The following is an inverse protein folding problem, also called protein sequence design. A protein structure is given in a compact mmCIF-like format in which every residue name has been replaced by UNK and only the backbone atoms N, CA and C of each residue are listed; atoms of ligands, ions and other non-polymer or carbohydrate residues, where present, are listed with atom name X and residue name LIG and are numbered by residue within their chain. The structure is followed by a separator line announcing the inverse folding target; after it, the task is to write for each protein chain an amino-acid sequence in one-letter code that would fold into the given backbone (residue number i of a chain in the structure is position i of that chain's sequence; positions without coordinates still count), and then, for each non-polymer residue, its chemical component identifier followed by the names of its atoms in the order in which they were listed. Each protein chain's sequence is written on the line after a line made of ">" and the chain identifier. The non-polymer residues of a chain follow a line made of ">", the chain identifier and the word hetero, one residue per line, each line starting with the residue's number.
data_IF_220846542461
#
_entry.id   IF_220846542461
#
_cell.length_a   1.000
_cell.length_b   1.000
_cell.length_c   1.000
_cell.angle_alpha   90.00
_cell.angle_beta   90.00
_cell.angle_gamma   90.00
#
_symmetry.space_group_name_H-M   'P 1'
#
loop_
_entity.id
_entity.type
_entity.pdbx_description
1 polymer ?
#
# COMPACT_ATOMS: atom_id res chain seq x y z
N UNK A 1 20.32 0.74 21.41
CA UNK A 1 19.62 0.25 19.92
C UNK A 1 18.42 1.97 19.31
N UNK A 2 18.43 1.93 18.23
CA UNK A 2 17.43 2.34 17.60
C UNK A 2 15.91 2.34 17.73
N UNK A 3 15.02 3.17 18.14
CA UNK A 3 13.62 2.24 18.30
C UNK A 3 13.17 2.07 17.33
N UNK A 4 12.37 0.67 17.31
CA UNK A 4 11.71 0.58 15.64
C UNK A 4 10.42 0.90 15.65
N UNK A 5 10.51 2.03 14.40
CA UNK A 5 9.70 2.88 13.69
C UNK A 5 8.59 1.92 12.58
N UNK A 6 8.33 0.81 13.26
CA UNK A 6 7.27 -0.02 12.73
C UNK A 6 6.11 1.26 11.47
N UNK A 7 6.14 2.00 11.78
CA UNK A 7 4.69 2.77 11.19
C UNK A 7 5.38 3.73 9.85
N UNK A 8 6.77 3.99 10.37
CA UNK A 8 7.63 4.27 9.31
C UNK A 8 7.57 3.50 7.67
N UNK A 9 7.80 2.47 8.33
CA UNK A 9 8.38 0.97 7.47
C UNK A 9 6.49 0.67 6.63
N UNK A 10 5.87 0.69 7.55
CA UNK A 10 4.44 -0.05 6.99
C UNK A 10 3.63 0.91 6.67
N UNK A 11 4.36 2.46 6.21
CA UNK A 11 3.30 3.10 5.85
C UNK A 11 3.85 4.40 4.77
N UNK A 12 5.46 4.78 4.49
CA UNK A 12 5.73 4.65 3.71
C UNK A 12 6.65 3.95 2.70
N UNK A 13 6.88 3.98 1.47
CA UNK A 13 7.39 3.79 0.28
C UNK A 13 8.83 3.56 0.56
N UNK A 14 9.66 3.22 0.11
CA UNK A 14 9.12 1.63 -0.67
C UNK A 14 9.09 0.60 0.14
N UNK A 15 9.12 0.90 1.53
CA UNK A 15 9.09 -0.15 2.45
C UNK A 15 7.84 -1.12 2.33
N UNK A 16 6.40 -0.43 2.56
CA UNK A 16 5.42 -0.66 2.50
C UNK A 16 5.02 -1.70 1.52
N UNK A 17 5.73 -1.03 -0.26
CA UNK A 17 5.48 -2.44 -1.11
C UNK A 17 6.31 -3.72 -1.08
N UNK A 18 7.06 -3.26 -0.39
CA UNK A 18 8.30 -4.50 -0.48
C UNK A 18 8.07 -5.54 0.64
N UNK A 19 7.52 -5.15 2.01
CA UNK A 19 6.51 -5.63 2.77
C UNK A 19 5.68 -6.35 2.41
N UNK A 20 4.54 -5.68 1.61
CA UNK A 20 3.15 -6.17 0.91
C UNK A 20 3.78 -7.41 0.30
N UNK A 21 4.90 -7.28 -0.71
CA UNK A 21 5.29 -8.31 -1.83
C UNK A 21 5.82 -9.61 -0.99
N UNK A 22 6.63 -9.42 -0.25
CA UNK A 22 6.91 -10.45 0.67
C UNK A 22 6.02 -11.19 1.38
N UNK A 23 4.81 -10.37 2.09
CA UNK A 23 3.62 -10.87 2.41
C UNK A 23 3.22 -11.46 2.19
N UNK A 24 3.20 -11.53 1.03
CA UNK A 24 2.71 -12.30 0.15
C UNK A 24 3.28 -13.56 -0.87
N UNK A 25 4.48 -13.07 -1.04
CA UNK A 25 5.49 -14.19 -1.72
C UNK A 25 6.16 -15.12 -0.85
N UNK A 26 6.02 -14.75 0.60
CA UNK A 26 6.85 -15.39 1.36
C UNK A 26 8.54 -15.41 1.33
N UNK A 27 9.18 -15.80 0.35
CA UNK A 27 10.87 -15.22 0.23
C UNK A 27 10.76 -15.31 -0.68
N UNK A 28 11.83 -13.59 -1.61
CA UNK A 28 12.30 -13.43 -2.46
C UNK A 28 13.50 -12.63 -2.97
N UNK A 29 14.44 -12.65 -3.99
CA UNK A 29 15.83 -12.28 -4.31
C UNK A 29 15.36 -11.13 -4.50
N UNK A 30 16.66 -10.05 -4.10
CA UNK A 30 16.09 -8.64 -4.41
C UNK A 30 15.74 -8.40 -5.66
N UNK A 31 16.04 -9.00 -6.95
CA UNK A 31 15.61 -8.81 -8.05
C UNK A 31 13.75 -9.05 -8.43
N UNK A 32 13.75 -9.88 -7.87
CA UNK A 32 12.33 -10.78 -7.85
C UNK A 32 11.48 -9.70 -7.19
N UNK A 33 12.36 -9.33 -5.90
CA UNK A 33 11.15 -8.15 -5.08
C UNK A 33 10.72 -6.87 -6.06
N UNK A 34 12.06 -6.37 -6.58
CA UNK A 34 11.87 -5.25 -7.66
C UNK A 34 11.19 -5.50 -8.91
N UNK A 35 11.11 -6.74 -9.48
CA UNK A 35 9.82 -6.79 -10.61
C UNK A 35 8.39 -6.07 -9.91
N UNK A 36 8.54 -7.25 -8.80
CA UNK A 36 7.15 -7.14 -8.55
C UNK A 36 6.42 -5.62 -7.53
N UNK A 37 7.74 -5.15 -7.35
CA UNK A 37 7.48 -3.32 -6.20
C UNK A 37 7.21 -2.27 -7.62
N UNK A 38 7.91 -2.59 -8.72
CA UNK A 38 7.87 -1.69 -10.05
C UNK A 38 6.53 -2.03 -10.86
N UNK A 39 5.63 -3.02 -10.31
CA UNK A 39 4.48 -3.29 -10.99
C UNK A 39 3.35 -2.16 -10.29
N UNK A 40 3.80 -2.08 -8.95
CA UNK A 40 3.01 -1.07 -8.10
C UNK A 40 3.27 -0.06 -7.91
N UNK A 41 4.66 0.47 -8.26
CA UNK A 41 5.86 1.69 -8.23
C UNK A 41 6.59 1.41 -9.75
N UNK A 42 5.79 2.28 -10.62
CA UNK A 42 6.41 1.97 -11.82
C UNK A 42 8.17 3.17 -12.11
N UNK A 43 7.77 3.94 -10.90
CA UNK A 43 9.14 4.77 -10.42
C UNK A 43 10.09 4.24 -9.97
N UNK A 44 10.35 2.73 -9.26
CA UNK A 44 10.88 2.62 -8.02
C UNK A 44 12.17 2.07 -9.44
N UNK A 45 13.18 2.80 -8.47
CA UNK A 45 14.69 1.64 -8.86
C UNK A 45 15.21 0.59 -8.15
N UNK A 46 15.82 -0.05 -8.92
CA UNK A 46 16.56 -0.97 -8.30
C UNK A 46 17.36 -1.18 -7.35
N UNK A 47 17.96 -0.10 -7.13
CA UNK A 47 19.16 0.08 -6.52
C UNK A 47 18.60 0.57 -4.71
N UNK A 48 17.42 1.53 -5.01
CA UNK A 48 16.01 1.72 -4.18
C UNK A 48 15.61 0.92 -3.46
N UNK A 49 14.98 -0.33 -3.70
CA UNK A 49 14.36 -1.55 -3.45
C UNK A 49 15.52 -2.65 -2.72
N UNK A 50 16.84 -2.42 -3.35
CA UNK A 50 18.08 -2.91 -2.74
C UNK A 50 18.45 -2.67 -1.27
N UNK A 51 18.41 -0.93 -0.99
CA UNK A 51 18.87 -0.33 -0.14
C UNK A 51 17.77 -1.07 1.15
N UNK A 52 16.52 -0.85 0.60
CA UNK A 52 14.95 -0.32 1.69
C UNK A 52 15.60 -2.13 1.93
N UNK A 53 15.73 -3.22 1.31
CA UNK A 53 15.96 -4.54 1.89
C UNK A 53 16.33 -4.24 3.06
N UNK A 54 18.00 -4.14 2.66
CA UNK A 54 19.01 -4.13 3.86
C UNK A 54 18.92 -3.64 4.87
N UNK A 55 18.20 -2.12 4.77
CA UNK A 55 17.77 -1.18 5.77
C UNK A 55 16.80 -2.08 6.72
N UNK A 56 15.48 -2.99 6.25
CA UNK A 56 14.70 -3.47 6.69
C UNK A 56 15.22 -4.57 7.55
N UNK A 57 16.04 -5.19 6.69
CA UNK A 57 16.92 -6.53 7.13
C UNK A 57 18.07 -5.90 8.83
N UNK A 58 18.53 -4.69 8.28
CA UNK A 58 19.18 -4.21 9.70
C UNK A 58 18.34 -3.70 11.25
N UNK A 59 17.18 -3.13 10.45
CA UNK A 59 16.10 -3.43 11.84
C UNK A 59 15.60 -4.52 12.41
N UNK A 60 15.73 -6.05 11.46
CA UNK A 60 15.23 -7.31 11.96
C UNK A 60 13.54 -7.34 11.27
N UNK A 61 13.07 -6.44 10.72
CA UNK A 61 12.14 -7.01 10.12
C UNK A 61 12.09 -7.93 9.23
N UNK A 62 13.13 -7.77 8.69
CA UNK A 62 13.51 -9.43 7.51
C UNK A 62 14.53 -10.36 7.87
N UNK A 63 14.66 -11.53 7.85
CA UNK A 63 15.24 -12.22 7.59
C UNK A 63 15.86 -12.07 6.03
N UNK A 64 17.33 -12.81 5.98
CA UNK A 64 17.86 -13.14 4.67
C UNK A 64 18.48 -14.31 4.97
N UNK A 65 17.97 -15.04 3.95
CA UNK A 65 18.70 -16.55 3.86
C UNK A 65 19.06 -16.57 2.36
N UNK A 66 20.19 -17.52 2.24
CA UNK A 66 20.74 -17.63 0.94
C UNK A 66 20.03 -16.80 -0.08
N UNK A 67 20.38 -15.57 -0.06
CA UNK A 67 19.93 -14.22 -0.66
C UNK A 67 17.67 -14.32 -1.52
N UNK A 68 17.70 -14.59 -0.15
CA UNK A 68 16.09 -14.87 -0.32
C UNK A 68 16.01 -13.79 1.15
N UNK A 69 14.82 -12.95 0.93
CA UNK A 69 14.64 -12.03 1.81
C UNK A 69 13.16 -12.44 2.17
N UNK A 70 12.47 -12.37 3.53
CA UNK A 70 11.40 -12.69 4.24
C UNK A 70 10.82 -11.95 5.59
N UNK A 71 9.35 -11.35 5.95
CA UNK A 71 9.64 -10.89 6.76
C UNK A 71 10.06 -11.97 8.11
N UNK A 72 10.43 -11.46 9.24
CA UNK A 72 11.40 -12.10 10.01
C UNK A 72 10.12 -12.92 10.90
N UNK A 73 9.03 -11.94 11.36
CA UNK A 73 8.21 -12.47 12.34
C UNK A 73 6.49 -12.39 11.64
N UNK A 74 5.83 -13.56 11.95
CA UNK A 74 4.88 -14.04 11.29
C UNK A 74 3.07 -12.89 11.76
N UNK A 75 3.62 -12.46 12.85
CA UNK A 75 2.75 -11.30 13.23
C UNK A 75 2.48 -10.11 12.49
N UNK A 76 4.19 -9.49 11.99
CA UNK A 76 4.30 -8.66 11.14
C UNK A 76 3.56 -8.53 9.67
N UNK A 77 3.71 -9.70 8.95
CA UNK A 77 3.44 -10.33 7.96
C UNK A 77 1.69 -10.08 7.88
N UNK A 78 0.68 -10.72 9.29
CA UNK A 78 -0.83 -10.87 9.44
C UNK A 78 -0.60 -9.11 9.09
N UNK A 79 -0.42 -8.30 10.10
CA UNK A 79 -0.05 -6.86 10.07
C UNK A 79 -0.37 -5.86 8.71
N UNK A 80 0.67 -6.36 8.00
CA UNK A 80 0.85 -5.65 6.82
C UNK A 80 -0.09 -6.04 5.89
N UNK A 81 -0.41 -7.79 5.61
CA UNK A 81 -1.57 -8.02 5.25
C UNK A 81 -2.78 -7.06 5.19
N UNK A 82 -3.15 -7.03 6.91
CA UNK A 82 -4.26 -6.47 6.98
C UNK A 82 -4.62 -4.67 6.48
N UNK A 83 -3.58 -4.07 6.85
CA UNK A 83 -3.27 -2.66 6.75
C UNK A 83 -3.53 -2.36 4.95
N UNK A 84 -3.05 -3.72 4.36
CA UNK A 84 -3.15 -3.90 2.70
C UNK A 84 -4.70 -3.61 2.38
N UNK A 85 -5.15 -4.36 3.29
CA UNK A 85 -6.79 -4.21 3.00
C UNK A 85 -7.51 -3.68 3.52
N UNK A 86 -7.41 -2.83 4.87
CA UNK A 86 -8.01 -2.09 5.12
C UNK A 86 -8.42 -0.87 4.55
N UNK A 87 -6.73 -0.53 3.76
CA UNK A 87 -6.63 0.51 2.83
C UNK A 87 -7.34 0.44 1.54
N UNK A 88 -7.72 -0.91 1.20
CA UNK A 88 -8.55 -1.06 -0.15
C UNK A 88 -10.21 -0.92 0.42
N UNK A 89 -10.60 -1.15 1.43
CA UNK A 89 -11.48 -1.11 2.11
C UNK A 89 -11.90 0.50 2.17
N UNK A 90 -11.18 1.39 2.51
CA UNK A 90 -11.06 2.89 2.76
C UNK A 90 -10.76 3.38 1.26
N UNK A 91 -10.19 3.14 0.41
CA UNK A 91 -10.37 3.76 -0.94
C UNK A 91 -11.58 3.12 -1.58
N UNK A 92 -12.27 2.05 -1.30
CA UNK A 92 -13.28 1.52 -2.06
C UNK A 92 -14.67 2.63 -1.77
N UNK A 93 -14.52 2.82 0.06
CA UNK A 93 -15.88 3.47 0.40
C UNK A 93 -15.13 4.73 0.41
N UNK A 94 -14.72 5.56 -0.04
CA UNK A 94 -14.24 7.15 -0.87
C UNK A 94 -14.60 7.66 -2.06
N UNK A 95 -14.51 5.91 -3.25
CA UNK A 95 -15.14 6.05 -4.10
C UNK A 95 -16.40 5.81 -4.19
N UNK A 96 -17.39 5.29 -3.27
CA UNK A 96 -18.26 5.35 -3.37
C UNK A 96 -19.56 6.46 -2.63
N UNK A 97 -18.13 6.86 -1.62
CA UNK A 97 -18.75 8.67 -1.10
C UNK A 97 -18.77 9.69 -2.38
N UNK A 98 -17.94 9.24 -2.78
CA UNK A 98 -17.89 10.85 -3.96
C UNK A 98 -19.32 10.13 -5.28
N UNK A 99 -19.37 8.87 -5.75
CA UNK A 99 -20.96 8.33 -6.36
C UNK A 99 -21.76 9.20 -6.08
N UNK A 100 -21.75 8.59 -4.26
CA UNK A 100 -22.92 9.62 -3.80
C UNK A 100 -23.49 11.34 -3.97
N UNK A 101 -22.01 11.35 -3.64
CA UNK A 101 -22.01 13.15 -3.78
C UNK A 101 -22.23 13.69 -5.00
N UNK A 102 -21.57 13.07 -6.43
CA UNK A 102 -22.52 13.37 -7.70
C UNK A 102 -23.51 12.86 -7.94
N UNK A 103 -24.37 12.24 -7.38
CA UNK A 103 -25.95 11.88 -7.52
C UNK A 103 -26.50 13.06 -6.91
N UNK A 104 -26.28 13.54 -5.68
CA UNK A 104 -27.21 13.99 -4.92
C UNK A 104 -26.41 15.72 -5.45
N UNK A 105 -25.83 16.31 -6.16
CA UNK A 105 -25.57 17.32 -6.88
C UNK A 105 -26.08 17.45 -8.32
N UNK A 106 -26.49 15.85 -8.96
CA UNK A 106 -27.06 16.15 -9.95
C UNK A 106 -28.81 16.21 -9.60
N UNK A 107 -28.95 15.61 -8.91
CA UNK A 107 -31.06 15.83 -8.49
C UNK A 107 -31.06 17.29 -7.92
N UNK A 108 -30.06 17.86 -7.19
CA UNK A 108 -30.03 19.43 -6.88
C UNK A 108 -30.56 20.13 -8.11
N UNK A 109 -29.61 19.88 -9.36
CA UNK A 109 -29.53 20.56 -10.64
C UNK A 109 -31.03 20.45 -10.77
N UNK A 110 -31.37 19.26 -11.21
CA UNK A 110 -32.76 18.87 -12.05
C UNK A 110 -33.69 19.95 -11.23
N UNK A 111 -33.89 19.57 -9.76
CA UNK A 111 -34.80 20.15 -9.30
C UNK A 111 -35.09 21.54 -9.31
N UNK A 112 -34.00 22.26 -9.46
CA UNK A 112 -33.02 23.62 -9.78
C UNK A 112 -33.88 24.06 -11.29
N UNK A 113 -33.54 23.10 -12.19
CA UNK A 113 -34.15 23.57 -13.28
C UNK A 113 -35.72 22.90 -13.64
N UNK A 114 -36.37 22.23 -13.07
CA UNK A 114 -37.85 22.12 -13.40
C UNK A 114 -38.48 23.59 -12.49
N UNK A 115 -37.97 24.21 -11.13
CA UNK A 115 -38.06 25.46 -10.75
C UNK A 115 -38.05 26.71 -11.53
N UNK A 116 -37.23 26.45 -12.81
CA UNK A 116 -36.87 27.93 -13.45
C UNK A 116 -38.30 27.89 -14.87
N UNK A 117 -38.69 26.51 -14.45
CA UNK A 117 -39.25 26.01 -16.26
C UNK A 117 -40.94 26.45 -16.12
N UNK A 118 -41.56 26.64 -14.25
CA UNK A 118 -42.68 26.96 -14.19
C UNK A 118 -42.68 28.50 -13.98
N UNK A 119 -42.69 28.67 -15.19
CA UNK A 119 -43.36 30.36 -15.06
C UNK A 119 -43.99 29.97 -17.03
#
# INVERSE_FOLDING_TARGET
>A
MPELDYLNYTNCSPYKEILLVLAVKRALNPHEVFEHVKEKLPYANIVEVKNALFELEQHGLLININNCFTIAEEWLRNLVLFLNEFEELENSLTKYNAILQQKFAEEKKQQGWKKRQGF
#
